data_IF_455473094565
#
_entry.id   IF_455473094565
#
_cell.length_a   1.000
_cell.length_b   1.000
_cell.length_c   1.000
_cell.angle_alpha   90.00
_cell.angle_beta   90.00
_cell.angle_gamma   90.00
#
_symmetry.space_group_name_H-M   'P 1'
#
loop_
_entity.id
_entity.type
_entity.pdbx_description
1 polymer ?
#
# COMPACT_ATOMS: atom_id res chain seq x y z
N UNK A 1 56.85 -6.51 -34.16
CA UNK A 1 55.85 -5.70 -34.96
C UNK A 1 54.45 -6.84 -35.18
N UNK A 2 54.59 -8.30 -35.31
CA UNK A 2 53.09 -8.96 -35.72
C UNK A 2 52.51 -9.43 -34.03
N UNK A 3 53.23 -9.15 -33.07
CA UNK A 3 52.38 -9.48 -32.10
C UNK A 3 51.68 -7.93 -31.28
N UNK A 4 52.21 -7.34 -31.15
CA UNK A 4 51.07 -5.84 -31.62
C UNK A 4 49.87 -5.45 -32.49
N UNK A 5 50.39 -5.52 -33.60
CA UNK A 5 48.97 -5.86 -34.10
C UNK A 5 48.05 -7.02 -33.85
N UNK A 6 48.30 -7.84 -33.67
CA UNK A 6 47.32 -8.88 -33.02
C UNK A 6 46.59 -8.77 -31.75
N UNK A 7 47.33 -8.07 -30.57
CA UNK A 7 46.62 -7.63 -29.97
C UNK A 7 45.81 -6.45 -30.15
N UNK A 8 46.00 -5.29 -31.23
CA UNK A 8 45.36 -4.00 -31.29
C UNK A 8 43.91 -4.56 -32.02
N UNK A 9 44.13 -5.57 -32.36
CA UNK A 9 43.13 -6.07 -34.04
C UNK A 9 41.93 -6.83 -32.58
N UNK A 10 42.84 -7.82 -31.39
CA UNK A 10 41.96 -8.40 -30.48
C UNK A 10 41.36 -7.45 -29.48
N UNK A 11 41.83 -5.84 -29.49
CA UNK A 11 40.95 -4.78 -28.55
C UNK A 11 40.21 -4.28 -29.15
N UNK A 12 40.45 -4.09 -30.76
CA UNK A 12 39.48 -3.74 -31.71
C UNK A 12 38.28 -4.61 -31.61
N UNK A 13 38.25 -6.02 -31.82
CA UNK A 13 36.96 -6.48 -32.52
C UNK A 13 36.56 -6.84 -30.88
N UNK A 14 36.97 -6.75 -29.32
CA UNK A 14 36.08 -6.66 -28.82
C UNK A 14 35.47 -5.35 -28.45
N UNK A 15 35.73 -4.47 -28.34
CA UNK A 15 35.39 -2.74 -28.46
C UNK A 15 34.16 -2.87 -29.38
N UNK A 16 34.43 -3.48 -30.79
CA UNK A 16 33.11 -3.61 -31.85
C UNK A 16 32.01 -4.22 -30.94
N UNK A 17 32.98 -5.66 -30.21
CA UNK A 17 31.65 -6.36 -29.72
C UNK A 17 30.54 -5.78 -28.75
N UNK A 18 31.15 -4.97 -28.12
CA UNK A 18 30.35 -4.29 -26.58
C UNK A 18 29.45 -3.24 -27.28
N UNK A 19 30.25 -2.76 -28.18
CA UNK A 19 29.47 -1.45 -29.13
C UNK A 19 28.22 -2.51 -29.89
N UNK A 20 28.37 -3.67 -30.27
CA UNK A 20 27.32 -4.34 -31.58
C UNK A 20 26.48 -4.67 -30.16
N UNK A 21 26.62 -5.44 -29.18
CA UNK A 21 25.74 -5.52 -27.69
C UNK A 21 25.02 -4.38 -27.29
N UNK A 22 25.92 -3.61 -27.50
CA UNK A 22 24.90 -2.75 -26.76
C UNK A 22 23.71 -1.79 -27.92
N UNK A 23 23.99 -1.81 -29.20
CA UNK A 23 22.97 -2.14 -30.37
C UNK A 23 22.33 -2.38 -29.87
N UNK A 24 22.54 -3.76 -29.92
CA UNK A 24 21.37 -4.55 -30.26
C UNK A 24 20.50 -4.58 -28.99
N UNK A 25 21.10 -4.36 -27.81
CA UNK A 25 19.98 -3.76 -26.64
C UNK A 25 19.41 -2.71 -26.50
N UNK A 26 19.70 -1.48 -27.40
CA UNK A 26 18.91 -0.88 -27.90
C UNK A 26 18.05 -1.27 -28.82
N UNK A 27 18.21 -1.91 -29.66
CA UNK A 27 17.36 -2.11 -31.13
C UNK A 27 16.16 -3.24 -30.44
N UNK A 28 16.46 -3.66 -29.53
CA UNK A 28 15.20 -5.07 -28.32
C UNK A 28 14.45 -4.39 -28.03
N UNK A 29 14.54 -2.91 -27.10
CA UNK A 29 13.72 -2.73 -26.24
C UNK A 29 13.14 -1.79 -26.80
N UNK A 30 11.55 -2.37 -26.52
CA UNK A 30 10.31 -2.41 -27.18
C UNK A 30 9.75 -0.39 -27.05
N UNK A 31 10.65 -0.03 -26.64
CA UNK A 31 10.42 1.77 -26.45
C UNK A 31 11.78 2.16 -27.11
N UNK A 32 11.42 2.72 -28.02
CA UNK A 32 12.85 3.39 -29.59
C UNK A 32 13.72 4.08 -28.55
N UNK A 33 14.57 4.35 -29.57
CA UNK A 33 15.87 4.79 -28.92
C UNK A 33 15.78 6.41 -28.46
N UNK A 34 14.78 7.38 -28.45
CA UNK A 34 14.99 7.74 -27.15
C UNK A 34 14.53 7.96 -26.09
N UNK A 35 13.62 6.75 -25.88
CA UNK A 35 13.45 6.33 -24.52
C UNK A 35 14.52 6.20 -23.70
N UNK A 36 15.51 4.64 -24.39
CA UNK A 36 16.53 4.02 -23.80
C UNK A 36 17.89 5.37 -23.77
N UNK A 37 17.66 6.34 -24.40
CA UNK A 37 18.66 7.19 -23.63
C UNK A 37 18.23 8.09 -22.96
N UNK A 38 17.18 8.59 -22.81
CA UNK A 38 16.49 9.66 -21.92
C UNK A 38 16.69 9.07 -20.48
N UNK A 39 15.96 7.61 -20.14
CA UNK A 39 16.27 6.79 -19.05
C UNK A 39 17.92 6.85 -18.61
N UNK A 40 18.68 6.31 -19.67
CA UNK A 40 20.26 6.31 -19.26
C UNK A 40 21.21 7.60 -18.73
N UNK A 41 20.01 8.59 -19.46
CA UNK A 41 20.96 10.28 -18.49
C UNK A 41 20.17 10.59 -17.29
N UNK A 42 18.92 9.88 -16.99
CA UNK A 42 18.24 9.84 -15.94
C UNK A 42 19.01 9.02 -14.62
N UNK A 43 19.21 7.23 -15.19
CA UNK A 43 20.41 6.79 -14.12
C UNK A 43 21.56 7.09 -13.43
N UNK A 44 22.56 7.63 -15.25
CA UNK A 44 23.80 8.57 -14.60
C UNK A 44 23.21 9.77 -13.46
N UNK A 45 22.05 10.53 -13.67
CA UNK A 45 22.16 11.45 -13.31
C UNK A 45 21.78 11.54 -11.92
N UNK A 46 21.18 10.28 -11.02
CA UNK A 46 20.68 9.62 -10.04
C UNK A 46 22.19 9.28 -9.86
N UNK A 47 22.92 8.22 -10.82
CA UNK A 47 24.27 8.09 -9.76
C UNK A 47 25.08 9.11 -9.32
N UNK A 48 25.09 10.22 -9.93
CA UNK A 48 25.48 11.35 -9.69
C UNK A 48 25.33 12.31 -8.36
N UNK A 49 23.95 12.06 -8.68
CA UNK A 49 23.55 12.70 -7.40
C UNK A 49 23.73 12.06 -6.13
N UNK A 50 23.40 10.45 -5.58
CA UNK A 50 23.81 9.96 -4.92
C UNK A 50 25.23 9.75 -4.47
N UNK A 51 26.34 10.20 -5.30
CA UNK A 51 27.65 10.24 -4.96
C UNK A 51 27.91 11.92 -5.08
N UNK A 52 26.99 12.48 -4.37
CA UNK A 52 27.41 14.27 -4.15
C UNK A 52 28.09 14.89 -5.36
N UNK A 53 27.81 14.53 -6.43
CA UNK A 53 27.97 15.77 -7.51
C UNK A 53 27.20 16.16 -8.40
N UNK A 54 25.87 15.75 -8.06
CA UNK A 54 24.97 16.57 -8.34
C UNK A 54 23.68 17.14 -7.07
N UNK A 55 23.54 18.12 -7.08
CA UNK A 55 23.02 19.28 -5.83
C UNK A 55 21.47 18.72 -5.72
N UNK A 56 20.41 18.48 -6.49
CA UNK A 56 19.51 18.54 -6.44
C UNK A 56 18.77 17.74 -8.07
N UNK A 57 17.47 16.73 -7.74
CA UNK A 57 17.15 16.51 -8.77
C UNK A 57 15.64 17.31 -9.24
N UNK A 58 15.59 17.27 -10.05
CA UNK A 58 13.91 17.64 -10.27
C UNK A 58 12.99 16.88 -10.55
N UNK A 59 11.70 17.62 -10.49
CA UNK A 59 10.53 16.65 -10.09
C UNK A 59 10.46 15.05 -11.06
N UNK A 60 10.44 15.13 -12.42
CA UNK A 60 10.94 13.93 -13.60
C UNK A 60 11.67 13.35 -12.97
N UNK A 61 13.01 13.50 -12.64
CA UNK A 61 14.56 12.83 -11.59
C UNK A 61 13.83 11.93 -10.42
N UNK A 62 12.95 13.05 -9.27
CA UNK A 62 12.47 12.40 -8.22
C UNK A 62 10.87 11.20 -8.52
N UNK A 63 10.14 11.60 -9.22
CA UNK A 63 9.80 10.26 -9.80
C UNK A 63 10.39 9.43 -10.55
N UNK A 64 11.33 9.34 -11.28
CA UNK A 64 11.69 8.05 -11.66
C UNK A 64 12.48 7.41 -10.73
N UNK A 65 12.81 8.14 -10.20
CA UNK A 65 13.70 7.39 -8.86
C UNK A 65 12.64 6.92 -7.63
N UNK A 66 11.62 7.45 -7.79
CA UNK A 66 10.80 6.68 -6.68
C UNK A 66 10.15 5.41 -7.59
N UNK A 67 9.71 5.54 -9.08
CA UNK A 67 9.35 4.22 -9.48
C UNK A 67 10.42 3.34 -9.47
N UNK A 68 11.44 3.68 -9.55
CA UNK A 68 12.97 2.84 -9.88
C UNK A 68 13.21 1.65 -8.57
N UNK A 69 12.88 2.65 -6.77
CA UNK A 69 13.44 2.16 -6.41
C UNK A 69 12.07 1.88 -5.11
N UNK A 70 11.31 2.78 -5.28
CA UNK A 70 9.83 1.65 -4.33
C UNK A 70 9.00 1.01 -5.29
N UNK A 71 8.30 1.27 -6.63
CA UNK A 71 6.87 1.11 -7.27
C UNK A 71 7.14 0.16 -8.45
N UNK A 72 8.43 -0.31 -8.95
CA UNK A 72 8.48 -1.38 -9.63
C UNK A 72 9.17 -2.43 -9.03
N UNK A 73 9.95 -1.98 -7.85
CA UNK A 73 11.09 -3.09 -7.42
C UNK A 73 10.72 -4.11 -6.18
N UNK A 74 9.48 -3.77 -5.78
CA UNK A 74 8.90 -4.17 -4.58
C UNK A 74 7.47 -4.06 -4.31
N UNK A 75 6.71 -2.89 -4.76
CA UNK A 75 5.28 -2.87 -4.45
C UNK A 75 4.53 -2.19 -5.31
N UNK A 76 3.23 -2.05 -5.84
CA UNK A 76 2.62 -1.95 -7.02
C UNK A 76 1.80 -0.32 -6.00
N UNK A 77 0.98 0.14 -7.33
CA UNK A 77 0.83 1.57 -6.85
C UNK A 77 -0.44 1.73 -5.77
N UNK A 78 -1.33 0.86 -5.35
CA UNK A 78 -2.04 0.44 -4.77
C UNK A 78 -1.68 0.84 -3.25
N UNK A 79 -0.35 0.34 -2.97
CA UNK A 79 0.66 0.21 -1.93
C UNK A 79 0.55 1.77 -1.06
N UNK A 80 0.98 3.03 -2.14
CA UNK A 80 1.50 3.68 -1.70
C UNK A 80 -0.04 5.22 -1.86
N UNK A 81 -1.15 5.00 -2.64
CA UNK A 81 -2.12 5.47 -2.85
C UNK A 81 -3.07 5.01 -1.44
N UNK A 82 -3.05 4.17 -0.77
CA UNK A 82 -3.62 3.54 0.26
C UNK A 82 -3.41 4.11 1.83
N UNK A 83 -1.82 4.35 1.81
CA UNK A 83 -0.97 4.50 2.73
C UNK A 83 -1.17 6.19 3.41
N UNK A 84 -2.19 6.01 4.25
CA UNK A 84 -3.20 7.44 4.82
C UNK A 84 -1.59 7.45 6.16
N UNK A 85 -0.22 8.40 5.81
CA UNK A 85 0.27 8.58 6.35
C UNK A 85 0.61 10.21 6.82
N UNK A 86 0.93 10.60 7.96
CA UNK A 86 1.54 11.71 7.76
C UNK A 86 2.89 11.79 7.28
N UNK A 87 3.49 13.43 7.45
CA UNK A 87 5.31 13.41 7.30
C UNK A 87 5.89 13.06 7.96
N UNK A 88 5.50 12.59 9.34
CA UNK A 88 6.80 11.81 10.25
C UNK A 88 6.25 9.92 9.63
N UNK A 89 4.94 9.98 9.01
CA UNK A 89 5.26 8.66 8.93
C UNK A 89 5.43 7.95 7.41
N UNK A 90 5.38 8.70 6.88
CA UNK A 90 6.30 8.77 5.02
C UNK A 90 8.21 8.63 5.64
N UNK A 91 8.87 9.41 6.60
CA UNK A 91 10.19 9.08 7.05
C UNK A 91 9.91 7.91 7.69
N UNK A 92 9.70 7.70 8.65
CA UNK A 92 9.46 6.23 8.99
C UNK A 92 9.70 5.11 8.29
N UNK A 93 8.62 5.24 7.03
CA UNK A 93 8.50 3.82 6.16
C UNK A 93 9.84 3.98 5.62
N UNK A 94 10.13 5.07 4.86
CA UNK A 94 11.32 5.30 3.76
C UNK A 94 12.76 4.72 4.73
N UNK A 95 12.92 5.53 6.00
CA UNK A 95 14.02 5.36 7.05
C UNK A 95 13.52 3.39 6.86
N UNK A 96 12.68 3.31 7.70
CA UNK A 96 12.80 1.39 7.73
C UNK A 96 12.99 0.80 6.60
N UNK A 97 12.27 1.36 5.32
CA UNK A 97 12.81 0.36 4.22
C UNK A 97 14.22 0.38 3.88
N UNK A 98 14.95 1.53 3.88
CA UNK A 98 16.83 2.08 4.10
C UNK A 98 17.56 0.97 4.89
N UNK A 99 17.06 1.22 5.94
CA UNK A 99 17.62 0.17 7.65
C UNK A 99 17.78 -1.21 8.21
N UNK A 100 16.18 -1.25 7.65
CA UNK A 100 15.75 -2.78 8.23
C UNK A 100 15.74 -3.62 7.13
N UNK A 101 14.50 -3.34 6.03
CA UNK A 101 14.07 -3.85 4.84
C UNK A 101 15.29 -4.14 3.46
N UNK A 102 17.09 -3.38 4.24
CA UNK A 102 17.95 -3.39 3.13
C UNK A 102 17.76 -3.27 2.26
N UNK A 103 16.57 -2.12 1.58
CA UNK A 103 16.60 -1.44 0.38
C UNK A 103 17.54 -0.19 -0.02
N UNK A 104 18.28 -0.76 -1.26
CA UNK A 104 19.56 0.35 -1.24
C UNK A 104 18.97 1.79 -1.96
N UNK A 105 19.01 2.84 -0.75
CA UNK A 105 18.94 4.12 -0.79
C UNK A 105 19.81 4.92 -0.03
N UNK A 106 20.34 5.75 -0.47
CA UNK A 106 21.22 6.89 0.55
C UNK A 106 19.85 8.16 1.06
N UNK A 107 20.33 8.66 1.95
CA UNK A 107 19.95 9.22 3.24
C UNK A 107 19.75 10.62 2.13
N UNK A 108 20.18 10.76 1.03
CA UNK A 108 19.79 11.80 0.02
C UNK A 108 18.24 11.34 -0.66
N UNK A 109 18.67 10.28 -1.42
CA UNK A 109 17.81 9.76 -2.55
C UNK A 109 16.23 9.37 -1.27
N UNK A 110 16.48 9.07 -0.17
CA UNK A 110 15.23 8.76 1.30
C UNK A 110 15.10 10.81 0.96
N UNK A 111 15.48 11.29 1.51
CA UNK A 111 14.84 12.61 1.35
C UNK A 111 13.75 13.00 0.00
N UNK A 112 14.53 12.52 -0.82
CA UNK A 112 13.72 13.54 -2.36
C UNK A 112 12.70 11.99 -2.27
N UNK A 113 12.63 11.03 -2.36
CA UNK A 113 11.59 10.40 -2.23
C UNK A 113 10.31 10.37 -0.96
N UNK A 114 10.65 10.75 0.18
CA UNK A 114 9.69 11.04 1.24
C UNK A 114 9.18 12.74 0.85
N UNK A 115 9.57 13.68 0.30
CA UNK A 115 9.41 14.66 -0.56
C UNK A 115 8.48 14.68 -0.95
N UNK A 116 8.50 13.34 -2.41
CA UNK A 116 7.92 13.10 -3.58
C UNK A 116 6.38 12.59 -2.69
N UNK A 117 6.91 11.76 -2.01
CA UNK A 117 5.54 11.28 -1.59
C UNK A 117 4.79 11.83 -0.19
N UNK A 118 5.02 12.93 0.18
CA UNK A 118 4.73 14.18 0.99
C UNK A 118 3.42 15.08 -0.63
N UNK A 119 4.29 14.99 -1.32
CA UNK A 119 3.84 15.96 -2.17
C UNK A 119 2.47 15.23 -2.78
N UNK A 120 3.28 14.33 -3.21
CA UNK A 120 1.77 13.18 -4.33
C UNK A 120 0.79 12.41 -3.69
N UNK A 121 1.03 12.33 -2.73
CA UNK A 121 0.00 11.44 -1.66
C UNK A 121 -0.83 12.12 -0.34
N UNK A 122 -1.76 12.17 -0.15
CA UNK A 122 -2.79 13.26 0.08
C UNK A 122 -2.29 13.02 2.32
N UNK A 123 -1.84 14.33 2.48
CA UNK A 123 -1.44 14.55 3.97
C UNK A 123 -2.51 14.41 4.64
N UNK A 124 -3.02 13.11 5.10
CA UNK A 124 -4.02 13.09 6.26
C UNK A 124 -4.18 13.93 7.58
N UNK A 125 -4.49 15.01 7.70
CA UNK A 125 -4.81 15.85 8.78
C UNK A 125 -6.00 15.49 9.18
N UNK A 126 -5.98 15.11 10.50
CA UNK A 126 -7.16 14.63 11.45
C UNK A 126 -7.44 16.37 11.98
N UNK A 127 -8.60 16.81 12.31
CA UNK A 127 -9.14 17.65 12.93
C UNK A 127 -9.88 17.77 13.97
N UNK A 128 -9.93 16.13 14.69
CA UNK A 128 -9.74 15.70 15.98
C UNK A 128 -8.89 15.76 16.67
N UNK A 129 -8.75 15.17 18.12
CA UNK A 129 -7.88 15.25 19.15
C UNK A 129 -7.11 14.04 19.19
N UNK A 130 -6.25 13.63 19.52
CA UNK A 130 -5.93 12.42 19.95
C UNK A 130 -6.51 11.37 20.31
N UNK A 131 -7.45 12.09 21.86
CA UNK A 131 -7.72 11.14 22.95
C UNK A 131 -9.22 10.73 22.03
N UNK A 132 -10.13 11.61 21.19
CA UNK A 132 -10.90 11.93 20.19
C UNK A 132 -10.76 10.52 19.12
N UNK A 133 -9.93 10.34 18.35
CA UNK A 133 -9.61 8.89 17.55
C UNK A 133 -8.76 8.14 18.00
N UNK A 134 -8.36 7.94 19.17
CA UNK A 134 -8.66 6.49 19.58
C UNK A 134 -9.65 5.94 20.15
N UNK A 135 -10.90 6.88 20.62
CA UNK A 135 -11.84 6.00 20.90
C UNK A 135 -12.78 5.66 19.97
N UNK A 136 -12.60 6.51 19.02
CA UNK A 136 -13.40 6.47 17.48
C UNK A 136 -12.59 4.82 16.93
N UNK A 137 -11.40 4.58 17.14
CA UNK A 137 -10.57 3.81 16.71
C UNK A 137 -10.66 2.28 17.33
N UNK A 138 -10.84 2.15 18.66
CA UNK A 138 -11.02 1.54 19.41
C UNK A 138 -12.91 0.97 19.55
N UNK A 139 -13.30 1.62 19.34
CA UNK A 139 -15.14 1.69 18.89
C UNK A 139 -14.91 0.45 17.77
N UNK A 140 -14.20 0.54 16.81
CA UNK A 140 -14.46 0.01 15.12
C UNK A 140 -13.65 -0.96 15.03
N UNK A 141 -12.40 -1.04 15.66
CA UNK A 141 -11.08 -1.97 15.77
C UNK A 141 -10.96 -3.26 16.09
N UNK A 142 -10.68 -4.41 15.92
CA UNK A 142 -10.97 -5.25 16.35
C UNK A 142 -9.92 -6.36 15.71
N UNK A 143 -9.32 -7.37 16.87
CA UNK A 143 -7.73 -7.60 16.29
C UNK A 143 -8.28 -9.39 17.09
N UNK A 144 -7.56 -10.50 16.54
CA UNK A 144 -8.01 -12.07 16.76
C UNK A 144 -6.90 -12.20 17.77
N UNK A 145 -5.50 -11.35 18.28
CA UNK A 145 -4.28 -11.82 18.93
C UNK A 145 -3.74 -13.04 17.71
N UNK A 146 -3.72 -13.48 16.78
CA UNK A 146 -3.15 -14.13 16.05
C UNK A 146 -3.59 -15.88 16.20
N UNK A 147 -3.62 -16.28 14.99
CA UNK A 147 -3.84 -18.26 15.11
C UNK A 147 -2.90 -18.72 14.03
N UNK A 148 -2.23 -19.22 14.35
CA UNK A 148 -1.33 -19.96 14.01
C UNK A 148 -0.19 -18.92 12.61
N UNK A 149 0.69 -17.96 13.80
CA UNK A 149 1.52 -16.77 13.60
C UNK A 149 0.96 -15.75 12.61
N UNK A 150 -0.44 -15.85 12.12
CA UNK A 150 -1.06 -14.92 11.58
C UNK A 150 -1.59 -14.16 12.12
N UNK A 151 -1.88 -13.01 12.38
CA UNK A 151 -2.37 -11.89 13.03
C UNK A 151 -3.21 -11.12 12.05
N UNK A 152 -4.76 -11.30 12.99
CA UNK A 152 -5.71 -10.38 11.91
C UNK A 152 -6.55 -9.29 12.64
N UNK A 153 -6.04 -7.88 12.08
CA UNK A 153 -6.45 -6.92 12.45
C UNK A 153 -7.68 -6.45 11.60
N UNK A 154 -8.67 -6.11 12.17
CA UNK A 154 -10.57 -6.00 11.20
C UNK A 154 -10.67 -4.33 11.51
N UNK A 155 -10.72 -3.04 10.68
CA UNK A 155 -11.44 -2.30 11.02
C UNK A 155 -13.10 -2.25 10.28
N UNK A 156 -14.32 -1.91 11.44
CA UNK A 156 -15.39 -1.46 10.27
C UNK A 156 -14.86 -0.16 10.01
N UNK A 157 -15.10 0.16 8.59
CA UNK A 157 -14.95 1.26 8.14
C UNK A 157 -15.99 2.81 8.02
N UNK A 158 -16.49 2.88 8.82
CA UNK A 158 -17.43 3.97 9.05
C UNK A 158 -17.27 5.85 8.67
N UNK A 159 -18.26 6.25 8.27
CA UNK A 159 -17.73 7.75 8.03
C UNK A 159 -17.17 8.58 9.25
N UNK A 160 -17.89 8.42 10.33
CA UNK A 160 -16.93 9.11 11.68
C UNK A 160 -15.68 8.53 11.66
N UNK A 161 -15.20 7.15 11.44
CA UNK A 161 -13.83 6.39 11.44
C UNK A 161 -13.00 6.76 10.32
N UNK A 162 -13.59 7.49 8.63
CA UNK A 162 -12.34 8.04 8.34
C UNK A 162 -12.33 9.56 8.17
N UNK A 163 -13.36 10.26 8.80
CA UNK A 163 -13.27 11.84 9.57
C UNK A 163 -12.30 11.79 10.80
N UNK A 164 -12.53 10.63 11.37
CA UNK A 164 -11.34 11.03 12.46
C UNK A 164 -9.64 10.96 12.02
N UNK A 165 -10.13 10.26 10.73
CA UNK A 165 -8.12 10.02 10.67
C UNK A 165 -7.95 10.84 9.39
N UNK A 166 -8.82 11.71 9.58
CA UNK A 166 -8.93 12.78 8.40
C UNK A 166 -8.71 12.12 6.63
N UNK A 167 -9.41 11.32 6.24
CA UNK A 167 -9.43 10.14 4.78
C UNK A 167 -11.12 10.41 4.48
N UNK A 168 -11.60 11.55 4.62
CA UNK A 168 -12.84 11.70 4.37
C UNK A 168 -13.15 11.08 2.79
N UNK A 169 -12.25 11.39 1.80
CA UNK A 169 -12.04 11.30 0.39
C UNK A 169 -12.24 9.54 0.46
N UNK A 170 -12.14 8.85 1.34
CA UNK A 170 -12.26 7.34 1.28
C UNK A 170 -14.03 6.93 1.04
N UNK A 171 -14.77 7.97 2.00
CA UNK A 171 -15.95 7.60 2.05
C UNK A 171 -16.78 7.21 0.21
N UNK A 172 -16.33 7.84 -0.33
CA UNK A 172 -17.05 7.88 -1.83
C UNK A 172 -15.93 6.62 -2.37
N UNK A 173 -14.42 6.45 -2.09
CA UNK A 173 -14.25 5.34 -2.98
C UNK A 173 -14.64 4.08 -2.38
N UNK A 174 -14.84 3.94 -1.48
CA UNK A 174 -15.44 2.46 -0.56
C UNK A 174 -17.14 2.41 -0.67
N UNK A 175 -17.62 3.49 -1.37
CA UNK A 175 -19.05 3.89 -1.29
C UNK A 175 -19.84 3.22 -0.25
N UNK A 176 -19.59 4.06 1.08
CA UNK A 176 -20.44 3.66 2.37
C UNK A 176 -21.23 4.95 2.63
N UNK A 177 -22.25 5.13 1.60
CA UNK A 177 -23.36 4.94 1.45
C UNK A 177 -24.63 4.02 1.18
N UNK A 178 -24.04 2.94 0.18
CA UNK A 178 -24.47 1.63 -0.41
C UNK A 178 -23.55 0.49 0.18
N UNK A 179 -22.65 0.41 0.68
CA UNK A 179 -21.93 -0.57 1.86
C UNK A 179 -21.52 -0.87 3.15
N UNK A 180 -21.74 -1.73 3.92
CA UNK A 180 -21.22 -1.73 5.10
C UNK A 180 -19.63 -2.23 4.66
N UNK A 181 -18.85 -1.81 5.55
CA UNK A 181 -17.07 -1.85 4.32
C UNK A 181 -16.37 -1.97 5.80
N UNK A 182 -15.69 -3.29 5.44
CA UNK A 182 -14.77 -3.71 6.52
C UNK A 182 -12.99 -3.74 5.81
N UNK A 183 -12.01 -3.11 6.50
CA UNK A 183 -10.53 -2.89 6.08
C UNK A 183 -10.01 -4.38 6.99
N UNK A 184 -9.56 -5.34 6.82
CA UNK A 184 -8.99 -6.23 6.77
C UNK A 184 -7.50 -6.72 6.55
N UNK A 185 -6.68 -6.50 7.41
CA UNK A 185 -5.38 -6.69 7.55
C UNK A 185 -4.61 -8.10 8.13
N UNK A 186 -3.74 -8.63 7.33
CA UNK A 186 -2.99 -9.91 7.98
C UNK A 186 -1.41 -9.60 8.06
N UNK A 187 -0.98 -10.14 9.04
CA UNK A 187 0.19 -9.78 9.18
C UNK A 187 0.65 -11.00 9.76
N UNK A 188 2.05 -11.90 9.34
CA UNK A 188 2.50 -13.11 9.85
C UNK A 188 3.90 -12.58 10.21
N UNK A 189 4.78 -13.43 11.31
CA UNK A 189 6.01 -12.98 12.07
C UNK A 189 6.68 -13.95 10.84
N UNK A 190 6.52 -14.98 10.57
CA UNK A 190 7.54 -15.69 9.61
C UNK A 190 6.31 -16.38 8.41
N UNK A 191 7.14 -16.14 7.30
CA UNK A 191 6.55 -17.02 5.94
C UNK A 191 5.80 -16.16 5.40
N UNK A 192 4.83 -16.86 4.85
CA UNK A 192 3.88 -15.85 3.34
C UNK A 192 2.28 -16.08 3.79
N UNK A 193 1.77 -15.07 3.97
CA UNK A 193 0.11 -15.15 3.69
C UNK A 193 -0.22 -15.38 2.03
N UNK A 194 -0.61 -16.82 2.51
CA UNK A 194 -1.13 -17.27 1.16
C UNK A 194 -2.82 -17.23 1.35
N UNK A 195 -2.99 -15.79 0.34
CA UNK A 195 -4.36 -15.37 0.45
C UNK A 195 -4.64 -15.21 -0.67
N UNK A 196 -5.29 -15.66 -1.87
CA UNK A 196 -6.11 -15.65 -3.34
C UNK A 196 -7.49 -14.84 -3.45
N UNK A 197 -8.63 -15.01 -2.25
CA UNK A 197 -9.63 -14.00 -2.40
C UNK A 197 -10.30 -14.26 -1.62
N UNK A 198 -10.23 -13.05 -1.11
CA UNK A 198 -11.58 -12.74 0.38
C UNK A 198 -12.78 -13.05 -0.33
N UNK A 199 -13.30 -12.93 -1.42
CA UNK A 199 -14.75 -13.20 -1.38
C UNK A 199 -15.70 -14.35 -1.17
N UNK A 200 -14.72 -15.55 -0.98
CA UNK A 200 -14.90 -17.10 -0.70
C UNK A 200 -15.07 -17.00 0.94
N UNK A 201 -14.41 -16.16 1.38
CA UNK A 201 -13.40 -16.05 2.83
C UNK A 201 -14.03 -15.36 3.58
N UNK A 202 -15.07 -14.48 3.24
CA UNK A 202 -15.54 -13.42 4.38
C UNK A 202 -17.28 -13.61 3.94
N UNK A 203 -17.86 -13.23 5.32
CA UNK A 203 -19.03 -13.58 5.56
C UNK A 203 -19.32 -12.30 6.54
N UNK A 204 -20.37 -11.72 6.72
CA UNK A 204 -21.24 -11.54 7.52
C UNK A 204 -22.23 -11.90 7.84
N UNK A 205 -22.35 -11.72 9.75
CA UNK A 205 -23.61 -12.45 10.30
C UNK A 205 -23.89 -11.71 11.10
N UNK A 206 -25.15 -11.76 11.03
CA UNK A 206 -26.22 -10.95 12.05
C UNK A 206 -27.39 -12.11 12.37
N UNK A 207 -28.02 -11.19 13.63
CA UNK A 207 -29.35 -12.28 14.33
C UNK A 207 -30.10 -12.70 12.78
N UNK A 208 -30.10 -12.34 11.70
CA UNK A 208 -31.44 -12.37 11.10
C UNK A 208 -31.04 -13.54 9.64
N UNK A 209 -29.57 -13.26 9.58
CA UNK A 209 -28.72 -14.25 9.01
C UNK A 209 -27.30 -14.31 8.67
N UNK A 210 -26.98 -14.73 7.36
CA UNK A 210 -25.43 -14.46 6.70
C UNK A 210 -25.47 -13.59 5.18
N UNK A 211 -24.80 -12.89 5.49
CA UNK A 211 -24.64 -12.90 3.59
C UNK A 211 -22.94 -12.68 3.08
N UNK A 212 -22.60 -12.69 1.95
CA UNK A 212 -21.54 -12.93 1.42
C UNK A 212 -21.04 -11.16 0.82
N UNK A 213 -19.44 -11.70 0.35
CA UNK A 213 -19.49 -10.00 0.33
C UNK A 213 -20.18 -9.42 -1.16
N UNK A 214 -19.99 -8.48 -1.14
CA UNK A 214 -20.51 -7.80 -2.41
C UNK A 214 -20.39 -6.48 -2.38
N UNK A 215 -19.62 -5.54 -3.63
CA UNK A 215 -18.88 -6.23 -4.85
C UNK A 215 -17.86 -6.77 -4.48
N UNK A 216 -17.05 -7.75 -5.74
CA UNK A 216 -15.71 -8.47 -4.95
C UNK A 216 -14.78 -7.57 -4.14
N UNK A 217 -14.18 -8.27 -3.47
CA UNK A 217 -13.07 -7.47 -2.36
C UNK A 217 -12.12 -6.97 -3.11
N UNK A 218 -11.28 -5.91 -2.68
CA UNK A 218 -10.20 -5.31 -3.00
C UNK A 218 -8.99 -5.10 -2.44
N UNK A 219 -8.39 -6.01 -3.24
CA UNK A 219 -6.69 -5.34 -2.53
C UNK A 219 -6.14 -3.91 -2.56
N UNK A 220 -5.77 -3.66 -1.33
CA UNK A 220 -5.48 -2.16 -1.20
C UNK A 220 -3.90 -2.21 -1.03
N UNK A 221 -3.57 -3.17 -0.50
CA UNK A 221 -1.92 -3.60 0.00
C UNK A 221 -1.66 -5.06 0.06
N UNK A 222 -0.40 -5.55 -0.85
CA UNK A 222 0.19 -6.51 -0.06
C UNK A 222 1.86 -6.56 -0.13
N UNK A 223 2.71 -7.10 0.79
CA UNK A 223 4.33 -6.76 1.07
C UNK A 223 4.36 -7.40 -0.40
N UNK A 224 5.84 -7.56 -0.45
CA UNK A 224 6.43 -8.49 -1.94
C UNK A 224 6.69 -9.99 -1.48
N UNK A 225 7.36 -9.83 -0.23
CA UNK A 225 7.14 -11.25 0.77
C UNK A 225 6.02 -11.29 1.16
N UNK A 226 5.16 -11.24 1.15
CA UNK A 226 3.42 -11.86 1.19
C UNK A 226 3.68 -11.71 2.66
N UNK A 227 4.68 -11.02 3.46
CA UNK A 227 4.17 -10.89 5.09
C UNK A 227 2.87 -10.30 5.21
N UNK A 228 2.73 -9.13 5.07
CA UNK A 228 2.00 -7.96 5.33
C UNK A 228 0.65 -8.25 4.41
N UNK A 229 -0.49 -7.96 4.53
CA UNK A 229 -1.68 -8.25 3.79
C UNK A 229 -3.35 -7.41 4.07
N UNK A 230 -3.43 -6.22 3.27
CA UNK A 230 -4.84 -5.77 3.52
C UNK A 230 -5.56 -5.27 2.53
N UNK A 231 -6.83 -6.15 2.94
CA UNK A 231 -8.09 -5.85 1.61
C UNK A 231 -9.17 -5.22 1.86
N UNK A 232 -10.04 -4.85 1.17
CA UNK A 232 -11.68 -4.37 1.67
C UNK A 232 -12.18 -5.57 1.30
N UNK A 233 -13.19 -5.50 2.02
CA UNK A 233 -14.79 -6.82 1.76
C UNK A 233 -15.84 -5.57 2.11
N UNK A 234 -17.15 -5.83 1.29
CA UNK A 234 -17.85 -4.80 1.33
C UNK A 234 -19.11 -5.97 1.63
N UNK A 235 -20.40 -5.19 1.75
CA UNK A 235 -21.46 -5.76 2.13
C UNK A 235 -22.69 -4.78 1.81
N UNK A 236 -23.90 -5.18 0.87
CA UNK A 236 -24.94 -4.39 0.46
C UNK A 236 -25.66 -4.25 1.72
N UNK A 237 -25.97 -2.82 1.72
CA UNK A 237 -26.81 -2.15 2.77
C UNK A 237 -28.19 -2.99 2.87
N UNK A 238 -28.68 -3.16 1.52
CA UNK A 238 -29.93 -3.16 1.16
C UNK A 238 -29.95 -4.69 0.87
N UNK A 239 -29.13 -5.25 1.61
CA UNK A 239 -29.72 -6.96 2.02
C UNK A 239 -30.54 -7.26 3.15
N UNK A 240 -31.24 -7.76 2.96
CA UNK A 240 -32.67 -7.83 3.84
C UNK A 240 -32.43 -8.77 5.17
N UNK A 241 -31.15 -9.10 5.53
CA UNK A 241 -30.47 -9.35 6.73
C UNK A 241 -29.74 -8.65 7.79
N UNK A 242 -29.70 -6.82 6.83
CA UNK A 242 -29.25 -5.71 7.57
C UNK A 242 -30.50 -4.62 7.79
N UNK A 243 -31.47 -5.55 8.07
CA UNK A 243 -32.84 -4.65 9.11
C UNK A 243 -32.43 -3.38 10.12
N UNK A 244 -32.66 -2.35 10.07
CA UNK A 244 -32.86 -1.37 10.80
C UNK A 244 -32.50 -1.61 12.35
N UNK A 245 -32.82 -2.39 12.79
CA UNK A 245 -33.05 -2.82 14.17
C UNK A 245 -31.96 -4.06 14.64
N UNK A 246 -31.19 -4.27 13.88
CA UNK A 246 -30.00 -5.17 13.85
C UNK A 246 -29.28 -4.66 14.80
N UNK A 247 -28.63 -5.49 16.42
CA UNK A 247 -27.94 -5.51 17.61
C UNK A 247 -26.37 -5.55 17.13
N UNK A 248 -26.26 -6.49 16.40
CA UNK A 248 -24.59 -6.82 16.22
C UNK A 248 -24.31 -7.31 14.94
N UNK A 249 -23.27 -6.67 14.37
CA UNK A 249 -22.28 -7.31 13.40
C UNK A 249 -21.23 -8.39 13.65
N UNK A 250 -21.09 -9.37 12.97
CA UNK A 250 -20.02 -10.63 13.00
C UNK A 250 -19.55 -10.63 11.36
N UNK A 251 -18.13 -10.24 11.31
CA UNK A 251 -17.52 -10.13 10.26
C UNK A 251 -16.55 -11.88 10.54
N UNK A 252 -16.87 -12.86 9.34
CA UNK A 252 -16.72 -14.35 9.82
C UNK A 252 -15.69 -14.65 8.66
N UNK A 253 -13.88 -14.76 9.24
CA UNK A 253 -13.14 -15.10 8.02
C UNK A 253 -12.90 -16.58 7.85
N UNK A 254 -12.39 -16.94 6.65
CA UNK A 254 -12.43 -18.55 7.16
C UNK A 254 -11.08 -18.87 6.09
N UNK A 255 -10.50 -19.74 6.69
CA UNK A 255 -9.24 -20.59 5.52
C UNK A 255 -8.21 -19.51 5.61
N UNK A 256 -8.02 -18.43 6.69
CA UNK A 256 -6.56 -18.02 6.36
C UNK A 256 -5.35 -18.25 7.53
N UNK A 257 -4.54 -18.49 7.90
CA UNK A 257 -3.92 -19.00 9.01
C UNK A 257 -4.21 -20.46 9.41
N UNK A 258 -5.20 -21.63 8.84
CA UNK A 258 -5.22 -22.68 8.83
C UNK A 258 -7.08 -23.02 8.47
N UNK A 259 -7.74 -23.69 9.95
CA UNK A 259 -9.21 -24.46 8.90
C UNK A 259 -9.89 -23.51 9.53
N UNK A 260 -9.43 -23.32 10.60
CA UNK A 260 -10.42 -22.17 11.42
C UNK A 260 -11.08 -21.06 11.10
N UNK A 261 -12.37 -20.83 11.38
CA UNK A 261 -12.99 -18.92 11.34
C UNK A 261 -12.11 -18.34 12.43
N UNK A 262 -11.76 -17.37 12.29
CA UNK A 262 -11.79 -15.57 12.54
C UNK A 262 -13.21 -15.10 13.27
N UNK A 263 -13.40 -14.57 13.85
CA UNK A 263 -14.54 -14.12 14.30
C UNK A 263 -14.73 -12.64 15.11
N UNK A 264 -15.05 -11.99 13.96
CA UNK A 264 -14.97 -9.76 14.64
C UNK A 264 -16.34 -9.70 14.92
N UNK A 265 -16.92 -9.02 16.07
CA UNK A 265 -17.78 -8.68 16.49
C UNK A 265 -18.05 -7.44 16.89
N UNK A 266 -19.14 -6.38 16.51
CA UNK A 266 -19.39 -5.20 16.68
C UNK A 266 -20.84 -5.05 17.36
N UNK A 267 -21.09 -4.79 18.42
CA UNK A 267 -22.50 -4.03 19.08
C UNK A 267 -22.82 -2.92 18.16
N UNK A 268 -24.29 -2.70 17.26
CA UNK A 268 -24.59 -1.50 16.64
C UNK A 268 -25.67 -0.83 16.96
N UNK A 269 -26.12 0.23 16.98
CA UNK A 269 -25.07 1.44 16.45
C UNK A 269 -23.66 1.68 17.26
N UNK A 270 -22.89 1.80 16.51
CA UNK A 270 -21.78 2.58 17.00
C UNK A 270 -21.34 3.25 18.20
N UNK A 271 -21.32 3.40 19.38
CA UNK A 271 -21.30 4.55 19.96
C UNK A 271 -19.50 5.73 19.99
N UNK A 272 -19.99 6.32 19.33
CA UNK A 272 -18.91 7.67 19.12
C UNK A 272 -18.81 8.54 20.23
N UNK A 273 -18.00 8.86 20.40
CA UNK A 273 -18.04 10.44 21.03
C UNK A 273 -19.00 11.66 20.37
N UNK A 274 -19.04 12.36 21.44
CA UNK A 274 -19.89 13.06 21.04
C UNK A 274 -19.67 14.44 20.14
N UNK A 275 -18.28 14.60 20.46
CA UNK A 275 -17.93 15.29 18.92
C UNK A 275 -17.94 14.95 17.62
N UNK A 276 -17.65 13.45 17.09
CA UNK A 276 -18.10 13.31 16.29
C UNK A 276 -19.52 13.62 15.82
N UNK A 277 -20.68 13.02 16.53
CA UNK A 277 -22.31 13.27 16.41
C UNK A 277 -22.54 15.08 15.64
N UNK A 278 -21.92 16.25 16.56
CA UNK A 278 -22.16 17.40 16.29
C UNK A 278 -21.86 17.59 14.98
N UNK A 279 -20.56 16.95 14.40
CA UNK A 279 -20.04 17.53 12.90
C UNK A 279 -20.66 16.78 11.84
N UNK A 280 -21.05 15.75 11.73
CA UNK A 280 -21.88 14.85 10.82
C UNK A 280 -23.06 15.34 10.92
N UNK A 281 -23.91 15.74 11.56
CA UNK A 281 -25.33 16.64 11.16
C UNK A 281 -24.99 18.26 10.49
N UNK A 282 -23.71 18.67 10.49
CA UNK A 282 -23.38 20.00 9.45
C UNK A 282 -22.82 19.46 7.81
N UNK A 283 -22.54 18.05 7.88
CA UNK A 283 -21.87 18.01 6.25
C UNK A 283 -22.82 17.26 5.69
#
# INVERSE_FOLDING_TARGET
MRKAAFWALGVLAFLAAIALSALLMLYWSGEGMGGDLDNLKRMARLSMFRHNLVKKLGADDATFLYQQTCYKRCHGEAAMITAVLSQAGWIQVVERMRLKENVYVSGREADVIINYLEEKYPKTKSRFSYETRKKVHVAVWRNDMGQNDIYADVIFATKEYLASIGADYLVNTYDLDHYLVFIVNFTVHEGEITLSNLDGQCTLQTPLGEMKTTPPWQLRFQTADKHHYEGVVRFDKNNPILARDVKWLKLVVKGVGGTGARLFSWDVPIAYPDEMKSTMANS
#
